data_IF_867949660367
#
_entry.id   IF_867949660367
#
_cell.length_a   1.000
_cell.length_b   1.000
_cell.length_c   1.000
_cell.angle_alpha   90.00
_cell.angle_beta   90.00
_cell.angle_gamma   90.00
#
_symmetry.space_group_name_H-M   'P 1'
#
loop_
_entity.id
_entity.type
_entity.pdbx_description
1 polymer ?
#
# COMPACT_ATOMS: atom_id res chain seq x y z
N UNK A 1 -11.04 29.57 -8.04
CA UNK A 1 -11.67 28.57 -6.88
C UNK A 1 -11.90 27.55 -6.92
N UNK A 2 -11.07 26.54 -7.67
CA UNK A 2 -10.67 24.98 -7.61
C UNK A 2 -10.05 24.72 -6.59
N UNK A 3 -8.76 25.04 -6.52
CA UNK A 3 -7.75 24.89 -5.87
C UNK A 3 -7.76 25.41 -4.07
N UNK A 4 -8.38 26.55 -4.11
CA UNK A 4 -8.92 26.67 -2.62
C UNK A 4 -9.33 25.41 -1.81
N UNK A 5 -10.65 25.04 -2.74
CA UNK A 5 -11.25 23.83 -2.18
C UNK A 5 -10.84 22.45 -2.02
N UNK A 6 -9.65 22.27 -2.86
CA UNK A 6 -8.89 20.91 -3.32
C UNK A 6 -7.90 20.88 -1.64
N UNK A 7 -7.52 22.02 -2.04
CA UNK A 7 -6.27 22.41 0.00
C UNK A 7 -7.59 22.31 1.52
N UNK A 8 -8.21 22.77 1.06
CA UNK A 8 -9.37 22.52 2.12
C UNK A 8 -9.94 21.08 2.39
N UNK A 9 -10.40 20.76 1.22
CA UNK A 9 -10.74 19.48 1.45
C UNK A 9 -9.33 18.38 1.86
N UNK A 10 -8.25 18.53 1.47
CA UNK A 10 -6.94 18.01 2.33
C UNK A 10 -6.62 18.41 3.19
N UNK A 11 -7.12 19.45 3.55
CA UNK A 11 -6.75 19.39 5.47
C UNK A 11 -7.95 19.16 5.80
N UNK A 12 -8.75 18.87 5.75
CA UNK A 12 -9.97 18.07 6.42
C UNK A 12 -9.84 16.64 6.52
N UNK A 13 -9.08 16.32 5.50
CA UNK A 13 -8.82 15.24 5.49
C UNK A 13 -7.35 14.34 6.13
N UNK A 14 -6.69 15.85 6.33
CA UNK A 14 -5.21 15.19 7.27
C UNK A 14 -5.89 15.26 8.51
N UNK A 15 -6.87 16.28 8.79
CA UNK A 15 -7.41 16.24 10.31
C UNK A 15 -8.25 15.41 10.88
N UNK A 16 -8.44 14.66 10.07
CA UNK A 16 -9.57 13.25 10.36
C UNK A 16 -8.83 11.86 10.79
N UNK A 17 -7.91 12.18 9.29
CA UNK A 17 -6.48 11.15 9.97
C UNK A 17 -5.90 10.97 11.11
N UNK A 18 -5.74 12.40 11.63
CA UNK A 18 -4.76 12.32 12.94
C UNK A 18 -5.72 11.92 14.13
N UNK A 19 -7.36 11.97 13.79
CA UNK A 19 -8.14 11.61 14.98
C UNK A 19 -8.55 9.88 15.04
N UNK A 20 -7.79 9.28 14.10
CA UNK A 20 -7.97 7.95 13.88
C UNK A 20 -7.68 7.33 14.60
N UNK A 21 -7.61 5.89 15.39
CA UNK A 21 -6.77 5.43 16.42
C UNK A 21 -5.92 4.87 15.93
N UNK A 22 -5.90 4.59 14.44
CA UNK A 22 -4.10 3.74 14.19
C UNK A 22 -3.19 4.99 14.04
N UNK A 23 -3.72 6.47 13.82
CA UNK A 23 -2.47 7.19 13.12
C UNK A 23 -2.16 8.03 14.89
N UNK A 24 -2.88 7.26 16.24
CA UNK A 24 -2.09 7.84 17.45
C UNK A 24 -0.85 6.88 17.72
N UNK A 25 -0.65 5.88 17.09
CA UNK A 25 0.28 4.83 17.31
C UNK A 25 1.41 5.29 16.94
N UNK A 26 2.65 4.85 17.94
CA UNK A 26 4.00 5.53 17.21
C UNK A 26 4.43 4.73 16.06
N UNK A 27 5.26 5.57 15.57
CA UNK A 27 5.48 5.33 14.24
C UNK A 27 6.62 3.90 13.93
N UNK A 28 7.32 3.75 15.26
CA UNK A 28 7.90 2.26 15.09
C UNK A 28 7.05 1.09 15.36
N UNK A 29 5.64 1.12 16.05
CA UNK A 29 4.28 -0.06 15.84
C UNK A 29 3.95 0.20 14.69
N UNK A 30 3.76 1.45 14.02
CA UNK A 30 3.00 1.16 12.54
C UNK A 30 4.13 0.69 11.73
N UNK A 31 5.58 0.59 11.67
CA UNK A 31 6.46 0.41 10.57
C UNK A 31 6.68 -1.11 11.09
N UNK A 32 6.32 -1.67 12.51
CA UNK A 32 6.07 -3.23 12.84
C UNK A 32 4.53 -3.76 12.04
N UNK A 33 3.67 -3.30 12.09
CA UNK A 33 2.43 -3.44 11.58
C UNK A 33 2.53 -3.90 9.61
N UNK A 34 2.99 -2.65 9.52
CA UNK A 34 3.23 -2.56 7.61
C UNK A 34 4.41 -3.53 7.10
N UNK A 35 5.46 -4.15 8.48
CA UNK A 35 6.40 -5.15 8.22
C UNK A 35 5.53 -6.61 7.89
N UNK A 36 4.77 -6.70 8.86
CA UNK A 36 3.67 -7.60 9.01
C UNK A 36 2.91 -8.04 7.97
N UNK A 37 2.14 -6.56 7.16
CA UNK A 37 1.60 -6.62 6.13
C UNK A 37 2.50 -6.57 4.82
N UNK A 38 3.72 -6.58 4.75
CA UNK A 38 4.42 -6.55 3.64
C UNK A 38 4.82 -8.44 3.55
N UNK A 39 4.80 -9.23 4.53
CA UNK A 39 5.33 -10.36 4.30
C UNK A 39 3.90 -11.26 4.12
N UNK A 40 2.76 -10.72 4.48
CA UNK A 40 1.65 -11.27 4.26
C UNK A 40 1.03 -11.07 2.37
N UNK A 41 1.22 -9.76 2.32
CA UNK A 41 0.86 -9.20 1.29
C UNK A 41 1.45 -8.44 -0.10
N UNK A 42 2.54 -9.31 -0.28
CA UNK A 42 3.60 -8.99 -0.92
C UNK A 42 2.66 -8.77 -2.60
N UNK A 43 3.04 -7.79 -3.54
CA UNK A 43 2.83 -7.07 -4.57
C UNK A 43 3.30 -8.28 -5.80
N UNK A 44 1.63 -9.08 -6.52
CA UNK A 44 1.72 -9.68 -7.49
C UNK A 44 1.60 -9.49 -8.64
N UNK A 45 2.59 -9.10 -9.50
CA UNK A 45 2.66 -8.82 -10.75
C UNK A 45 1.50 -9.29 -11.89
N UNK A 46 1.04 -8.71 -12.51
CA UNK A 46 -0.27 -9.01 -13.42
C UNK A 46 0.41 -10.65 -14.48
N UNK A 47 -0.37 -11.34 -14.27
CA UNK A 47 -0.35 -12.62 -15.55
C UNK A 47 -0.43 -12.52 -16.48
N UNK A 48 1.40 -12.55 -17.80
CA UNK A 48 1.18 -12.34 -19.04
C UNK A 48 -0.19 -13.26 -19.24
N UNK A 49 -0.56 -12.63 -20.78
CA UNK A 49 -1.53 -13.43 -21.25
C UNK A 49 -1.43 -14.68 -21.36
N UNK A 50 0.00 -15.09 -21.68
CA UNK A 50 0.70 -15.99 -22.38
C UNK A 50 -0.02 -17.31 -20.80
N UNK A 51 0.28 -16.61 -20.27
CA UNK A 51 0.53 -17.53 -18.68
C UNK A 51 -1.32 -17.86 -18.00
N UNK A 52 -2.10 -17.43 -18.61
CA UNK A 52 -3.31 -17.51 -17.99
C UNK A 52 -3.70 -18.49 -18.71
N UNK A 53 -3.42 -18.88 -20.06
CA UNK A 53 -4.15 -20.31 -20.65
C UNK A 53 -3.66 -21.54 -19.62
N UNK A 54 -2.03 -21.31 -19.29
CA UNK A 54 -2.01 -22.71 -18.78
C UNK A 54 -2.21 -23.05 -17.43
N UNK A 55 -2.66 -21.79 -16.36
CA UNK A 55 -3.17 -21.91 -14.92
C UNK A 55 -4.77 -22.46 -14.75
N UNK A 56 -5.33 -22.63 -16.11
CA UNK A 56 -6.62 -22.65 -15.95
C UNK A 56 -7.31 -21.48 -15.13
N UNK A 57 -8.67 -21.62 -15.45
CA UNK A 57 -9.83 -20.35 -15.21
C UNK A 57 -9.77 -19.99 -13.47
N UNK A 58 -9.47 -21.39 -12.93
CA UNK A 58 -10.09 -21.26 -11.51
C UNK A 58 -9.00 -21.25 -10.11
N UNK A 59 -7.12 -20.73 -11.25
CA UNK A 59 -6.18 -20.71 -10.16
C UNK A 59 -6.01 -18.94 -10.27
N UNK A 60 -6.89 -17.79 -10.28
CA UNK A 60 -6.53 -16.73 -10.25
C UNK A 60 -7.30 -16.15 -8.84
N UNK A 61 -6.69 -16.26 -7.65
CA UNK A 61 -6.84 -15.84 -6.95
C UNK A 61 -7.15 -14.14 -6.58
N UNK A 62 -6.07 -13.44 -7.79
CA UNK A 62 -6.04 -12.06 -7.86
C UNK A 62 -6.14 -11.36 -9.08
N UNK A 63 -7.11 -11.94 -9.83
CA UNK A 63 -7.29 -11.69 -11.31
C UNK A 63 -6.00 -11.55 -12.33
N UNK A 64 -6.48 -11.68 -13.35
CA UNK A 64 -5.53 -11.60 -14.61
C UNK A 64 -4.29 -10.22 -14.23
N UNK A 65 -4.58 -9.25 -13.55
CA UNK A 65 -4.50 -7.77 -13.14
C UNK A 65 -3.43 -7.79 -12.34
N UNK A 66 -2.92 -8.67 -11.56
CA UNK A 66 -2.31 -8.65 -10.37
C UNK A 66 -2.56 -8.37 -9.17
N UNK A 67 -2.13 -7.74 -7.75
CA UNK A 67 -1.79 -7.23 -7.39
C UNK A 67 -0.78 -6.58 -6.31
N UNK A 68 -1.24 -4.55 -5.86
CA UNK A 68 -0.55 -4.11 -5.42
C UNK A 68 -0.12 -4.55 -4.23
N UNK A 69 -0.63 -5.34 -3.36
CA UNK A 69 -0.66 -5.88 -2.00
C UNK A 69 -0.10 -4.71 -1.19
N UNK A 70 1.21 -4.51 -0.18
CA UNK A 70 0.80 -3.69 0.98
C UNK A 70 1.48 -2.73 0.21
N UNK A 71 1.42 -2.00 -0.92
CA UNK A 71 1.67 -1.21 -1.72
C UNK A 71 0.93 -0.14 -1.78
N UNK A 72 -0.79 -0.78 -1.40
CA UNK A 72 -1.67 -0.02 -0.82
C UNK A 72 -1.54 0.92 0.22
N UNK A 73 -0.90 0.94 0.98
CA UNK A 73 -0.84 1.48 2.23
C UNK A 73 -0.24 3.05 2.01
N UNK A 74 0.97 3.06 1.01
CA UNK A 74 0.88 4.32 0.46
C UNK A 74 0.23 5.35 -0.07
N UNK A 75 -0.91 4.55 -0.12
CA UNK A 75 -2.48 5.75 -0.78
C UNK A 75 -3.31 6.01 0.39
N UNK A 76 -3.48 5.87 1.66
CA UNK A 76 -4.05 5.68 2.74
C UNK A 76 -3.80 7.26 3.11
N UNK A 77 -2.52 7.81 3.50
CA UNK A 77 -2.45 8.95 3.92
C UNK A 77 -1.04 9.60 3.58
N UNK A 78 -0.64 11.26 3.61
CA UNK A 78 0.67 11.03 3.25
C UNK A 78 1.88 10.74 4.55
N UNK A 79 1.27 10.57 5.39
CA UNK A 79 1.94 10.11 7.03
C UNK A 79 2.40 8.89 7.20
N UNK A 80 1.61 7.74 6.36
CA UNK A 80 2.11 6.18 5.76
C UNK A 80 2.74 6.84 4.98
N UNK A 81 2.57 7.03 3.59
CA UNK A 81 3.93 7.26 2.74
C UNK A 81 5.38 7.91 3.39
N UNK A 82 5.04 8.94 3.65
CA UNK A 82 6.12 9.59 4.54
C UNK A 82 7.07 9.06 5.36
N UNK A 83 6.29 7.68 6.21
CA UNK A 83 7.26 6.63 7.30
C UNK A 83 7.29 5.39 6.54
N UNK A 84 6.64 5.24 5.55
CA UNK A 84 7.67 3.73 4.42
C UNK A 84 8.06 3.84 3.83
N UNK A 85 8.28 5.14 3.24
CA UNK A 85 9.31 6.00 2.68
C UNK A 85 10.70 5.92 3.18
N UNK A 86 10.31 5.90 4.20
CA UNK A 86 11.91 6.48 5.34
C UNK A 86 12.43 4.83 5.89
N UNK A 87 11.44 3.93 5.07
CA UNK A 87 11.98 2.31 5.69
C UNK A 87 12.35 1.53 4.80
N UNK A 88 13.18 1.33 4.46
CA UNK A 88 13.94 0.79 2.75
C UNK A 88 14.09 -0.76 3.12
N UNK A 89 14.08 -1.32 4.27
CA UNK A 89 13.69 -2.81 4.51
C UNK A 89 12.26 -3.42 4.11
N UNK A 90 11.24 -2.70 3.76
CA UNK A 90 10.27 -3.04 3.41
C UNK A 90 9.99 -3.19 1.84
N UNK A 91 11.15 -2.19 1.62
CA UNK A 91 11.43 -2.53 -0.28
C UNK A 91 12.20 -3.57 -1.07
N UNK A 92 13.48 -3.86 0.23
CA UNK A 92 14.42 -4.34 0.22
C UNK A 92 13.65 -5.92 -0.14
N UNK A 93 12.48 -6.56 0.53
CA UNK A 93 12.06 -7.39 0.76
C UNK A 93 11.32 -8.31 -0.27
N UNK A 94 10.79 -6.91 -1.00
CA UNK A 94 9.63 -7.58 -1.99
C UNK A 94 10.00 -6.86 -3.42
N UNK A 95 11.03 -5.85 -3.56
CA UNK A 95 10.99 -4.85 -4.46
C UNK A 95 12.30 -4.97 -5.47
N UNK A 96 13.42 -5.50 -4.59
CA UNK A 96 14.61 -5.34 -5.27
C UNK A 96 15.48 -7.01 -5.78
N UNK A 97 14.11 -7.81 -5.38
CA UNK A 97 14.80 -9.23 -5.04
C UNK A 97 14.03 -10.26 -6.76
N UNK A 98 13.60 -8.99 -7.50
CA UNK A 98 12.62 -9.76 -8.79
C UNK A 98 14.04 -9.41 -10.10
#
# INVERSE_FOLDING_TARGET
DADALATLQAELRRSANSLSSVMRLPAEILLVIFTLLSAEEPPKPPLHRRNVRLHGWGSIENGPYGSLGWVRLLHVCHDWRSLIESAPTLWARHVYCL
#
